data_IF_278008501116
#
_entry.id   IF_278008501116
#
_cell.length_a   1.000
_cell.length_b   1.000
_cell.length_c   1.000
_cell.angle_alpha   90.00
_cell.angle_beta   90.00
_cell.angle_gamma   90.00
#
_symmetry.space_group_name_H-M   'P 1'
#
loop_
_entity.id
_entity.type
_entity.pdbx_description
1 polymer ?
#
# COMPACT_ATOMS: atom_id res chain seq x y z
N UNK A 1 14.66 -0.79 -20.65
CA UNK A 1 14.27 -0.48 -19.68
C UNK A 1 13.27 -1.20 -19.16
N UNK A 2 13.40 -1.60 -17.83
CA UNK A 2 12.63 -2.37 -16.94
C UNK A 2 11.41 -1.40 -16.07
N UNK A 3 10.10 -1.54 -16.04
CA UNK A 3 9.21 -0.89 -15.56
C UNK A 3 8.76 -1.95 -14.41
N UNK A 4 8.14 -1.28 -13.27
CA UNK A 4 7.67 -1.53 -12.42
C UNK A 4 6.14 -1.54 -11.54
N UNK A 5 5.34 -1.83 -11.69
CA UNK A 5 4.30 -1.59 -10.78
C UNK A 5 3.97 -2.22 -9.36
N UNK A 6 3.34 -1.61 -8.10
CA UNK A 6 2.95 -1.99 -7.02
C UNK A 6 2.03 -2.27 -7.00
N UNK A 7 1.03 -3.51 -6.68
CA UNK A 7 -0.40 -3.54 -6.13
C UNK A 7 -0.42 -4.20 -5.10
N UNK A 8 -1.45 -3.19 -4.79
CA UNK A 8 -1.88 -4.24 -3.19
C UNK A 8 -3.21 -5.25 -3.38
N UNK A 9 -2.23 -6.45 -2.76
CA UNK A 9 -3.14 -8.00 -2.49
C UNK A 9 -3.55 -8.66 -1.43
N UNK A 10 -4.74 -9.09 -1.43
CA UNK A 10 -5.08 -9.30 -0.36
C UNK A 10 -4.56 -10.19 0.88
N UNK A 11 -3.55 -10.92 0.25
CA UNK A 11 -2.53 -11.86 0.57
C UNK A 11 -1.17 -10.59 1.60
N UNK A 12 -1.04 -9.86 0.85
CA UNK A 12 0.31 -8.91 1.08
C UNK A 12 -0.09 -8.32 2.12
N UNK A 13 -1.48 -7.74 2.62
CA UNK A 13 -2.02 -6.80 4.14
C UNK A 13 -2.56 -7.50 4.65
N UNK A 14 -2.84 -9.10 4.74
CA UNK A 14 -3.27 -9.60 5.99
C UNK A 14 -3.55 -9.45 6.99
N UNK A 15 -2.03 -9.01 7.37
CA UNK A 15 -1.82 -8.68 9.14
C UNK A 15 -2.52 -7.44 8.94
N UNK A 16 -2.28 -6.16 8.33
CA UNK A 16 -2.83 -5.40 8.24
C UNK A 16 -5.03 -5.10 8.45
N UNK A 17 -5.13 -5.95 7.28
CA UNK A 17 -6.63 -6.21 7.56
C UNK A 17 -6.80 -6.76 8.32
N UNK A 18 -6.44 -7.87 9.08
CA UNK A 18 -6.95 -8.80 10.69
C UNK A 18 -6.61 -7.65 11.88
N UNK A 19 -5.84 -6.94 12.07
CA UNK A 19 -6.03 -5.92 13.06
C UNK A 19 -7.06 -5.10 12.96
N UNK A 20 -7.23 -4.78 12.29
CA UNK A 20 -8.16 -3.64 11.81
C UNK A 20 -9.51 -3.99 11.94
N UNK A 21 -9.89 -5.12 11.53
CA UNK A 21 -11.11 -5.96 11.74
C UNK A 21 -11.37 -6.20 13.34
N UNK A 22 -10.85 -6.25 13.89
CA UNK A 22 -10.93 -6.68 15.75
C UNK A 22 -11.45 -4.94 16.13
N UNK A 23 -11.21 -4.18 15.50
CA UNK A 23 -11.65 -2.51 16.00
C UNK A 23 -12.85 -2.52 15.29
N UNK A 24 -13.91 -3.02 14.54
CA UNK A 24 -14.61 -3.02 14.11
C UNK A 24 -16.18 -3.74 14.59
N UNK A 25 -16.99 -2.36 15.24
CA UNK A 25 -18.16 -3.07 15.80
C UNK A 25 -18.80 -4.22 15.01
N UNK A 26 -19.22 -5.52 16.34
CA UNK A 26 -19.65 -6.54 15.28
C UNK A 26 -21.06 -6.27 14.45
N UNK A 27 -21.84 -5.75 14.38
CA UNK A 27 -22.92 -5.01 14.04
C UNK A 27 -22.31 -4.30 12.37
N UNK A 28 -21.32 -3.65 12.28
CA UNK A 28 -20.74 -2.92 11.01
C UNK A 28 -19.95 -3.98 10.28
N UNK A 29 -19.99 -5.58 10.36
CA UNK A 29 -18.93 -5.86 9.69
C UNK A 29 -19.60 -6.68 8.42
N UNK A 30 -20.57 -6.43 8.62
CA UNK A 30 -21.52 -7.06 7.62
C UNK A 30 -21.28 -5.91 6.39
N UNK A 31 -21.28 -4.55 6.60
CA UNK A 31 -20.94 -3.53 5.73
C UNK A 31 -19.83 -3.83 5.20
N UNK A 32 -18.74 -4.40 5.39
CA UNK A 32 -16.95 -3.98 4.94
C UNK A 32 -17.70 -5.40 3.73
N UNK A 33 -17.78 -4.60 2.43
CA UNK A 33 -17.78 -5.81 1.13
C UNK A 33 -16.48 -6.22 0.72
N UNK A 34 -15.49 -6.03 0.91
CA UNK A 34 -14.13 -6.21 0.48
C UNK A 34 -12.54 -5.35 1.03
N UNK A 35 -11.84 -6.74 1.36
CA UNK A 35 -10.71 -5.98 1.98
C UNK A 35 -10.27 -4.87 1.92
N UNK A 36 -10.07 -4.28 0.56
CA UNK A 36 -9.38 -3.02 -0.10
C UNK A 36 -10.36 -1.77 1.11
N UNK A 37 -11.39 -2.00 1.57
CA UNK A 37 -12.57 -0.94 1.99
C UNK A 37 -12.10 -0.54 3.35
N UNK A 38 -10.83 -1.31 3.99
CA UNK A 38 -9.94 -1.02 5.22
C UNK A 38 -9.01 0.49 4.73
N UNK A 39 -8.84 0.20 3.22
CA UNK A 39 -7.63 0.69 3.50
C UNK A 39 -7.82 2.53 2.80
N UNK A 40 -7.68 3.65 3.36
CA UNK A 40 -7.83 4.62 3.09
C UNK A 40 -6.71 5.41 2.43
N UNK A 41 -5.70 4.87 3.11
CA UNK A 41 -4.47 5.52 1.94
C UNK A 41 -3.37 4.73 1.61
N UNK A 42 -2.66 4.67 0.54
CA UNK A 42 -1.39 3.76 0.55
C UNK A 42 -0.62 4.91 0.25
N UNK A 43 0.76 4.38 -0.27
CA UNK A 43 2.10 4.69 -0.73
C UNK A 43 3.20 4.53 -1.26
N UNK A 44 3.89 4.53 -1.68
CA UNK A 44 5.40 3.76 -2.31
C UNK A 44 6.29 4.52 -2.61
N UNK A 45 7.32 4.52 -1.78
CA UNK A 45 8.93 4.81 -1.93
C UNK A 45 9.73 3.47 -2.67
N UNK A 46 10.06 4.09 -3.76
CA UNK A 46 10.83 2.86 -4.74
C UNK A 46 12.39 2.57 -4.86
N UNK A 47 12.56 3.30 -4.01
CA UNK A 47 13.86 3.59 -3.69
C UNK A 47 14.49 3.56 -2.09
N UNK A 48 14.13 2.63 -1.08
CA UNK A 48 14.20 2.90 0.47
C UNK A 48 15.80 2.62 0.76
N UNK A 49 16.15 2.96 1.37
CA UNK A 49 17.75 3.19 1.64
C UNK A 49 17.76 2.88 3.30
N UNK A 50 17.01 2.23 3.65
CA UNK A 50 16.98 2.13 5.17
C UNK A 50 17.01 3.30 5.87
N UNK A 51 16.71 4.26 5.48
CA UNK A 51 16.71 5.75 5.99
C UNK A 51 15.44 6.41 6.39
N UNK A 52 14.90 7.99 6.13
CA UNK A 52 13.82 8.67 5.85
C UNK A 52 12.68 7.90 5.06
N UNK A 53 11.67 7.37 5.45
CA UNK A 53 10.99 6.75 3.94
C UNK A 53 10.19 8.14 3.30
N UNK A 54 10.80 8.46 1.79
CA UNK A 54 10.61 9.35 1.17
C UNK A 54 9.31 8.71 -0.21
N UNK A 55 7.59 9.46 0.00
CA UNK A 55 6.62 9.50 -0.44
C UNK A 55 6.53 9.74 -2.34
N UNK A 56 7.37 8.86 -3.18
CA UNK A 56 7.37 9.14 -4.32
C UNK A 56 6.00 8.81 -5.06
N UNK A 57 5.54 8.47 -4.91
CA UNK A 57 3.73 7.66 -5.20
C UNK A 57 2.82 7.81 -4.10
N UNK A 58 1.68 7.85 -4.22
CA UNK A 58 0.36 7.91 -3.19
C UNK A 58 -1.04 7.91 -3.83
N UNK A 59 -2.06 6.95 -3.11
CA UNK A 59 -3.52 6.98 -3.56
C UNK A 59 -4.23 7.01 -2.20
N UNK A 60 -5.48 7.90 -2.50
CA UNK A 60 -6.13 7.83 -1.11
C UNK A 60 -7.84 8.14 -1.67
N UNK A 61 -8.62 7.58 -0.24
CA UNK A 61 -9.88 8.00 -0.43
C UNK A 61 -9.90 9.31 -0.14
N UNK A 62 -11.18 9.80 -0.60
CA UNK A 62 -11.56 11.44 -0.34
C UNK A 62 -12.93 11.37 -0.17
N UNK A 63 -13.78 12.47 0.61
CA UNK A 63 -15.28 12.24 0.47
C UNK A 63 -16.16 12.60 -1.03
N UNK A 64 -15.23 13.02 -2.06
CA UNK A 64 -15.86 13.00 -3.37
C UNK A 64 -15.37 11.70 -3.66
N UNK A 65 -14.41 11.37 -3.79
CA UNK A 65 -13.52 9.89 -4.49
C UNK A 65 -13.30 8.71 -3.41
N UNK A 66 -14.63 8.07 -3.24
CA UNK A 66 -14.39 6.99 -2.49
C UNK A 66 -14.18 5.98 -3.26
N UNK A 67 -13.26 5.87 -4.42
CA UNK A 67 -12.72 4.35 -5.32
C UNK A 67 -11.08 4.40 -4.73
N UNK A 68 -10.56 3.75 -4.42
CA UNK A 68 -9.14 3.71 -4.39
C UNK A 68 -8.39 2.79 -5.41
N UNK A 69 -7.51 3.42 -5.71
CA UNK A 69 -6.81 2.24 -7.00
C UNK A 69 -5.98 1.91 -5.70
N UNK A 70 -5.57 0.57 -6.58
CA UNK A 70 -4.83 -0.88 -5.93
C UNK A 70 -3.81 -0.75 -6.82
N UNK A 71 -3.39 0.06 -7.76
CA UNK A 71 -2.03 -0.38 -8.32
C UNK A 71 -1.71 0.75 -8.72
N UNK A 72 -0.16 0.73 -8.34
CA UNK A 72 0.80 2.40 -8.84
C UNK A 72 0.82 2.51 -10.22
N UNK A 73 1.09 3.69 -10.07
CA UNK A 73 1.84 4.40 -11.37
C UNK A 73 2.97 3.50 -11.87
N UNK A 74 3.78 3.08 -12.88
CA UNK A 74 4.50 2.37 -13.35
C UNK A 74 5.70 2.79 -13.46
N UNK A 75 6.78 2.31 -12.40
CA UNK A 75 7.98 2.98 -12.21
C UNK A 75 8.99 2.69 -12.73
N UNK A 76 9.78 3.36 -13.58
CA UNK A 76 11.63 3.17 -14.33
C UNK A 76 12.63 3.24 -13.66
N UNK A 77 13.30 2.77 -13.62
CA UNK A 77 14.21 2.56 -12.79
C UNK A 77 15.78 2.96 -13.77
N UNK A 78 16.28 3.91 -14.06
CA UNK A 78 17.36 4.37 -15.07
C UNK A 78 18.53 3.17 -14.93
N UNK A 79 19.39 2.65 -13.72
CA UNK A 79 20.30 1.97 -13.92
C UNK A 79 19.76 -0.04 -13.31
N UNK A 80 20.40 -0.54 -13.81
CA UNK A 80 20.53 -2.23 -13.22
C UNK A 80 20.86 -2.01 -11.83
N UNK A 81 20.12 -2.71 -10.35
CA UNK A 81 20.45 -2.80 -9.45
C UNK A 81 19.88 -3.46 -8.77
N UNK A 82 19.45 -3.47 -7.12
CA UNK A 82 19.24 -3.82 -6.51
C UNK A 82 18.54 -2.83 -5.78
N UNK A 83 17.03 -2.97 -5.35
CA UNK A 83 16.41 -2.02 -4.92
C UNK A 83 14.91 -2.41 -3.75
N UNK A 84 14.96 -1.82 -3.15
CA UNK A 84 14.34 -1.95 -1.96
C UNK A 84 12.97 -1.05 -1.96
N UNK A 85 12.06 -1.39 -2.23
CA UNK A 85 10.82 -0.61 -2.52
C UNK A 85 9.75 -1.17 -0.95
N UNK A 86 9.44 0.11 -0.03
CA UNK A 86 8.84 0.12 0.68
C UNK A 86 7.72 0.66 0.24
N UNK A 87 7.08 -0.02 0.84
CA UNK A 87 4.58 0.04 1.08
C UNK A 87 4.22 0.97 2.19
N UNK A 88 3.71 2.05 2.24
CA UNK A 88 3.11 1.89 3.14
C UNK A 88 1.58 2.32 3.50
N UNK A 89 1.08 1.43 4.28
CA UNK A 89 -0.38 1.33 4.08
C UNK A 89 -1.64 2.58 5.37
N UNK A 90 -1.99 2.58 5.09
CA UNK A 90 -2.84 3.71 6.49
C UNK A 90 -4.72 3.10 6.29
N UNK A 91 -4.78 2.67 7.32
CA UNK A 91 -6.65 1.89 7.58
C UNK A 91 -7.43 3.44 7.92
N UNK A 92 -8.56 2.84 7.22
CA UNK A 92 -9.61 3.27 8.03
C UNK A 92 -9.44 4.21 9.42
N UNK A 93 -9.24 3.43 10.46
CA UNK A 93 -8.72 4.07 12.15
C UNK A 93 -7.23 4.22 12.03
N UNK A 94 -6.70 4.80 11.37
CA UNK A 94 -5.03 5.63 10.79
C UNK A 94 -4.21 4.67 11.81
N UNK A 95 -4.47 3.50 11.57
CA UNK A 95 -2.79 3.07 11.68
C UNK A 95 -2.10 2.58 10.79
N UNK A 96 -1.07 2.83 10.14
CA UNK A 96 -0.21 2.48 9.24
C UNK A 96 0.92 1.18 9.66
N UNK A 97 0.82 0.84 8.34
CA UNK A 97 1.77 -0.29 8.69
C UNK A 97 3.08 -0.25 7.36
N UNK A 98 4.03 -0.64 6.92
CA UNK A 98 4.91 -0.85 6.25
C UNK A 98 5.85 -2.01 6.30
N UNK A 99 5.83 -1.99 4.65
CA UNK A 99 6.43 -3.06 3.89
C UNK A 99 7.25 -3.13 3.26
N UNK A 100 8.82 -3.75 3.31
CA UNK A 100 9.60 -3.72 2.38
C UNK A 100 9.61 -4.52 1.05
N UNK A 101 10.06 -4.88 0.25
CA UNK A 101 9.76 -5.39 -0.56
C UNK A 101 11.58 -5.31 -1.76
N UNK A 102 12.71 -6.57 -1.84
CA UNK A 102 13.58 -6.45 -2.59
C UNK A 102 12.97 -6.67 -4.10
N UNK A 103 13.90 -5.76 -4.79
CA UNK A 103 13.89 -5.58 -6.59
C UNK A 103 14.71 -6.11 -7.10
N UNK A 104 15.40 -6.73 -8.30
CA UNK A 104 16.30 -6.67 -9.14
C UNK A 104 15.69 -6.53 -10.15
N UNK A 105 16.82 -4.86 -10.47
CA UNK A 105 16.34 -5.00 -12.24
C UNK A 105 17.59 -4.83 -12.91
N UNK A 106 17.65 -6.02 -13.59
CA UNK A 106 18.63 -6.27 -14.65
C UNK A 106 18.22 -5.19 -16.40
#
# INVERSE_FOLDING_TARGET
MKSLHVSQRKNYNENAVLTSKLEIPEELRDKILKWSDFIDYWSVDWNYRDDTFHNEWQEFRTKKKKTLQLQSIEHHYEKPGNYKVMVKVIDVFGNDTTTIKEVTVA
#
